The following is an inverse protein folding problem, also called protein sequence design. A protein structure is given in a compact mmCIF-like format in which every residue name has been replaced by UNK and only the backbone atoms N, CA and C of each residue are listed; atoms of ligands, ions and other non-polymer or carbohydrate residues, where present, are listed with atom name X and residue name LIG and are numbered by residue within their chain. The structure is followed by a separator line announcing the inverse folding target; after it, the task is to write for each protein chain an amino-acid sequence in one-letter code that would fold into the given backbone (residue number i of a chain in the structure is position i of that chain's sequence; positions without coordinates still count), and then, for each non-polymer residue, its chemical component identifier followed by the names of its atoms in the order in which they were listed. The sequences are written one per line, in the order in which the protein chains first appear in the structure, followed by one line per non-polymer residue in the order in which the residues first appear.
data_IF_565624259762
#
_entry.id   IF_565624259762
#
_cell.length_a   1.000
_cell.length_b   1.000
_cell.length_c   1.000
_cell.angle_alpha   90.00
_cell.angle_beta   90.00
_cell.angle_gamma   90.00
#
_symmetry.space_group_name_H-M   'P 1'
#
loop_
_entity.id
_entity.type
_entity.pdbx_description
1 polymer ?
#
# COMPACT_ATOMS: atom_id res chain seq x y z
N UNK A 1 12.83 1.69 -10.87
CA UNK A 1 10.86 1.73 -11.61
C UNK A 1 11.26 3.03 -12.42
N UNK A 2 10.24 2.76 -13.61
CA UNK A 2 9.97 3.59 -14.69
C UNK A 2 9.44 5.06 -14.07
N UNK A 3 9.78 6.12 -14.67
CA UNK A 3 9.21 7.26 -14.34
C UNK A 3 7.51 6.95 -14.75
N UNK A 4 6.60 7.91 -14.19
CA UNK A 4 5.45 7.86 -13.79
C UNK A 4 5.06 8.02 -15.65
N UNK A 5 5.45 8.77 -16.23
CA UNK A 5 5.15 9.27 -17.58
C UNK A 5 5.61 7.63 -18.74
N UNK A 6 6.02 7.14 -18.13
CA UNK A 6 6.80 5.47 -18.91
C UNK A 6 5.32 4.82 -18.61
N UNK A 7 5.46 4.99 -16.94
CA UNK A 7 3.79 3.54 -16.58
C UNK A 7 2.83 4.09 -17.21
N UNK A 8 2.85 4.88 -16.80
CA UNK A 8 0.95 5.67 -17.41
C UNK A 8 1.19 5.25 -19.30
N UNK A 9 2.22 5.37 -19.85
CA UNK A 9 1.96 4.90 -21.34
C UNK A 9 2.12 3.32 -21.67
N UNK A 10 2.23 2.27 -20.57
CA UNK A 10 1.40 0.63 -20.74
C UNK A 10 0.77 0.43 -20.19
N UNK A 11 0.12 1.49 -19.07
CA UNK A 11 -0.77 1.19 -18.28
C UNK A 11 -1.84 0.27 -18.89
N UNK A 12 -2.67 -0.55 -18.96
CA UNK A 12 -3.68 -1.36 -18.96
C UNK A 12 -4.81 -1.42 -18.01
N UNK A 13 -6.32 -0.53 -18.60
CA UNK A 13 -7.49 -0.63 -17.61
C UNK A 13 -7.93 -1.42 -17.35
N UNK A 14 -8.36 -1.64 -15.86
CA UNK A 14 -9.33 -3.06 -15.37
C UNK A 14 -9.76 -3.59 -16.13
N UNK A 15 -10.88 -2.71 -16.55
CA UNK A 15 -11.77 -3.45 -17.94
C UNK A 15 -11.35 -3.31 -19.16
N UNK A 16 -10.05 -3.65 -19.59
CA UNK A 16 -9.34 -3.48 -21.01
C UNK A 16 -8.83 -4.84 -21.05
N UNK A 17 -7.99 -5.71 -19.34
CA UNK A 17 -7.21 -6.95 -19.57
C UNK A 17 -7.33 -7.69 -20.13
N UNK A 18 -9.24 -7.76 -20.20
CA UNK A 18 -9.75 -9.41 -21.02
C UNK A 18 -9.00 -9.28 -22.46
N UNK A 19 -9.54 -8.09 -22.96
CA UNK A 19 -9.31 -7.39 -24.54
C UNK A 19 -8.02 -7.75 -24.81
N UNK A 20 -7.16 -7.09 -23.98
CA UNK A 20 -5.41 -6.53 -24.11
C UNK A 20 -4.67 -8.32 -24.23
N UNK A 21 -5.03 -9.08 -22.93
CA UNK A 21 -5.08 -9.98 -23.18
C UNK A 21 -5.44 -11.71 -24.00
N UNK A 22 -6.31 -11.22 -24.78
CA UNK A 22 -7.03 -11.64 -26.10
C UNK A 22 -5.79 -11.54 -27.19
N UNK A 23 -5.62 -10.19 -27.42
CA UNK A 23 -4.55 -9.65 -28.15
C UNK A 23 -2.91 -10.16 -28.08
N UNK A 24 -2.62 -10.06 -26.82
CA UNK A 24 -1.51 -10.64 -26.75
C UNK A 24 -1.33 -11.92 -26.94
N UNK A 25 -2.43 -13.08 -26.35
CA UNK A 25 -2.62 -14.32 -27.12
C UNK A 25 -2.27 -14.53 -28.29
N UNK A 26 -3.04 -13.90 -29.26
CA UNK A 26 -3.05 -13.70 -30.81
C UNK A 26 -1.70 -13.40 -31.48
N UNK A 27 -1.07 -13.13 -30.73
CA UNK A 27 0.88 -13.01 -31.03
C UNK A 27 1.36 -14.73 -31.44
N UNK A 28 2.16 -14.34 -32.49
CA UNK A 28 3.12 -15.76 -32.83
C UNK A 28 3.69 -15.75 -31.72
N UNK A 29 3.62 -17.23 -31.33
CA UNK A 29 4.47 -17.58 -30.52
C UNK A 29 3.86 -17.79 -28.86
N UNK A 30 2.71 -17.10 -29.05
CA UNK A 30 2.13 -16.67 -27.35
C UNK A 30 1.02 -17.70 -27.40
N UNK A 31 1.46 -19.05 -26.78
CA UNK A 31 0.27 -20.06 -26.26
C UNK A 31 -0.58 -19.85 -25.51
N UNK A 32 -0.01 -18.95 -23.92
CA UNK A 32 -0.97 -18.85 -22.95
C UNK A 32 -0.44 -17.56 -22.59
N UNK A 33 -1.26 -16.39 -21.66
CA UNK A 33 -0.88 -15.63 -20.84
C UNK A 33 -1.73 -15.36 -20.06
N UNK A 34 -1.20 -14.47 -19.23
CA UNK A 34 -1.53 -13.44 -18.15
C UNK A 34 -1.31 -11.93 -17.79
N UNK A 35 -2.13 -10.87 -18.00
CA UNK A 35 -1.55 -9.87 -17.98
C UNK A 35 -1.85 -8.78 -16.64
N UNK A 36 -1.44 -8.69 -15.60
CA UNK A 36 -1.04 -8.09 -14.81
C UNK A 36 -0.65 -6.32 -15.14
N UNK A 37 -1.75 -5.70 -14.90
CA UNK A 37 -1.29 -3.88 -14.49
C UNK A 37 -1.46 -3.24 -13.41
N UNK A 38 -1.34 -2.64 -12.67
CA UNK A 38 -1.47 -1.92 -11.43
C UNK A 38 -0.80 -0.71 -11.37
N UNK A 39 -0.83 0.05 -10.31
CA UNK A 39 -0.43 1.85 -10.63
C UNK A 39 1.57 1.84 -11.00
N UNK A 40 1.47 0.77 -10.60
CA UNK A 40 3.37 0.65 -10.17
C UNK A 40 3.94 -0.57 -11.41
N UNK A 41 3.58 -1.42 -11.82
CA UNK A 41 3.91 -2.55 -13.29
C UNK A 41 2.66 -2.71 -14.30
N UNK A 42 3.33 -3.16 -15.16
CA UNK A 42 2.82 -3.61 -16.21
C UNK A 42 3.44 -5.34 -17.20
N UNK A 43 3.38 -6.31 -16.23
CA UNK A 43 3.51 -7.42 -16.93
C UNK A 43 2.59 -8.46 -17.21
N UNK A 44 3.48 -9.47 -18.07
CA UNK A 44 2.93 -10.38 -18.95
C UNK A 44 3.96 -11.41 -18.86
N UNK A 45 2.89 -12.15 -18.12
CA UNK A 45 3.10 -14.28 -17.86
C UNK A 45 2.76 -15.15 -19.25
N UNK A 46 3.78 -15.42 -20.20
CA UNK A 46 3.24 -16.07 -21.30
C UNK A 46 3.77 -17.42 -21.03
N UNK A 47 3.25 -18.34 -21.77
CA UNK A 47 3.88 -19.63 -22.06
C UNK A 47 4.41 -19.91 -24.01
N UNK A 48 5.03 -20.23 -23.79
CA UNK A 48 5.81 -20.10 -25.46
C UNK A 48 6.49 -21.60 -25.34
N UNK A 49 6.63 -22.16 -27.15
CA UNK A 49 7.43 -23.33 -27.25
C UNK A 49 8.23 -22.13 -28.02
N UNK A 50 8.29 -21.32 -28.51
CA UNK A 50 9.58 -20.33 -29.45
C UNK A 50 9.19 -18.66 -28.83
N UNK A 51 10.11 -19.01 -27.03
CA UNK A 51 10.02 -17.47 -26.13
C UNK A 51 10.11 -16.08 -26.70
N UNK A 52 11.76 -16.50 -27.83
CA UNK A 52 12.56 -14.94 -27.97
C UNK A 52 11.21 -14.74 -29.12
N UNK A 53 10.70 -15.46 -29.97
CA UNK A 53 10.00 -14.90 -31.20
C UNK A 53 8.93 -14.73 -30.04
N UNK A 54 7.93 -15.12 -29.17
CA UNK A 54 6.81 -14.42 -28.59
C UNK A 54 7.43 -12.97 -28.15
N UNK A 55 8.67 -13.31 -27.47
CA UNK A 55 9.07 -11.78 -26.37
C UNK A 55 9.09 -10.58 -27.98
N UNK A 56 9.44 -10.51 -28.92
CA UNK A 56 9.90 -10.17 -29.81
C UNK A 56 8.58 -9.27 -30.18
N UNK A 57 8.05 -9.87 -30.77
CA UNK A 57 6.11 -9.60 -30.99
C UNK A 57 5.70 -8.64 -29.71
N UNK A 58 5.31 -8.94 -28.23
CA UNK A 58 5.21 -9.04 -27.30
C UNK A 58 5.64 -7.47 -26.95
N UNK A 59 6.91 -7.25 -27.30
CA UNK A 59 7.76 -6.04 -27.23
C UNK A 59 6.99 -5.13 -28.54
N UNK A 60 7.07 -5.51 -29.85
CA UNK A 60 6.33 -4.66 -31.04
C UNK A 60 5.44 -4.49 -30.86
N UNK A 61 4.40 -4.69 -29.80
CA UNK A 61 3.31 -4.89 -29.98
C UNK A 61 2.89 -3.34 -28.86
N UNK A 62 3.79 -3.21 -27.46
CA UNK A 62 3.51 -2.24 -26.81
C UNK A 62 4.65 -1.19 -27.32
N UNK A 63 5.36 -1.35 -28.26
CA UNK A 63 6.43 -0.09 -28.63
C UNK A 63 6.36 0.32 -29.67
N UNK A 64 5.32 -0.27 -30.87
CA UNK A 64 4.83 0.17 -32.13
C UNK A 64 5.91 0.20 -32.55
N UNK A 65 5.81 0.61 -34.00
CA UNK A 65 7.08 1.07 -35.01
C UNK A 65 7.87 2.30 -34.75
N UNK A 66 7.98 2.95 -33.49
CA UNK A 66 8.68 3.89 -32.83
C UNK A 66 9.91 3.58 -32.21
N UNK A 67 10.45 2.18 -32.90
CA UNK A 67 11.77 2.01 -31.83
C UNK A 67 13.10 3.21 -32.00
N UNK A 68 12.89 4.31 -32.17
CA UNK A 68 13.75 5.27 -32.39
C UNK A 68 13.82 6.44 -31.53
N UNK A 69 12.68 6.83 -30.24
CA UNK A 69 12.91 8.21 -29.97
C UNK A 69 12.99 7.71 -28.19
N UNK A 70 13.46 7.00 -27.73
CA UNK A 70 14.20 6.31 -25.91
C UNK A 70 14.93 4.87 -26.43
N UNK A 71 15.78 4.51 -25.34
CA UNK A 71 16.04 3.64 -25.12
C UNK A 71 15.48 2.69 -24.00
N UNK A 72 13.82 2.82 -24.76
CA UNK A 72 12.73 1.77 -24.14
C UNK A 72 12.87 0.54 -23.51
N UNK A 73 14.14 -0.31 -23.97
CA UNK A 73 14.35 -1.22 -23.96
C UNK A 73 15.18 -1.07 -22.17
N UNK A 74 15.54 -0.38 -22.11
CA UNK A 74 15.78 -0.14 -20.03
C UNK A 74 15.05 -0.26 -19.51
N UNK A 75 13.82 -0.02 -19.58
CA UNK A 75 12.66 -0.27 -18.96
C UNK A 75 11.65 -1.35 -18.76
N UNK A 76 12.57 -2.43 -19.17
CA UNK A 76 11.45 -3.64 -19.41
C UNK A 76 12.88 -4.80 -18.96
N UNK A 77 12.11 -5.79 -18.70
CA UNK A 77 13.36 -6.96 -18.18
C UNK A 77 12.35 -8.11 -18.45
N UNK A 78 13.04 -9.27 -18.25
CA UNK A 78 12.61 -10.51 -19.08
C UNK A 78 13.40 -11.44 -17.96
N UNK A 79 12.43 -12.10 -17.66
CA UNK A 79 12.59 -13.84 -16.79
C UNK A 79 12.01 -14.59 -17.49
N UNK A 80 12.71 -16.04 -17.21
CA UNK A 80 12.56 -17.08 -18.29
C UNK A 80 12.62 -18.39 -17.31
N UNK A 81 11.74 -19.12 -16.95
CA UNK A 81 11.80 -21.01 -16.62
C UNK A 81 11.52 -20.12 -14.71
N UNK A 82 12.51 -21.16 -13.76
CA UNK A 82 12.58 -20.79 -12.57
C UNK A 82 12.37 -19.14 -11.85
N UNK A 83 13.13 -18.41 -12.77
CA UNK A 83 13.73 -16.75 -12.72
C UNK A 83 12.08 -16.06 -12.87
N UNK A 84 11.49 -16.42 -13.58
CA UNK A 84 10.28 -16.01 -13.68
C UNK A 84 8.90 -16.70 -12.38
N UNK A 85 9.07 -17.15 -12.58
CA UNK A 85 8.16 -18.04 -11.20
C UNK A 85 8.42 -17.79 -10.13
N UNK A 86 9.94 -17.57 -9.59
CA UNK A 86 10.65 -16.91 -8.43
C UNK A 86 9.74 -15.58 -8.45
N UNK A 87 10.28 -14.76 -9.72
CA UNK A 87 9.82 -13.34 -9.58
C UNK A 87 8.36 -12.92 -9.21
N UNK A 88 7.35 -13.94 -9.62
CA UNK A 88 5.71 -14.10 -9.82
C UNK A 88 5.04 -14.30 -8.09
N UNK A 89 6.34 -14.81 -7.43
CA UNK A 89 6.50 -15.90 -5.87
C UNK A 89 6.54 -14.34 -5.20
N UNK A 90 8.12 -13.46 -5.70
CA UNK A 90 8.26 -12.35 -4.88
C UNK A 90 6.80 -10.90 -4.98
N UNK A 91 6.67 -11.23 -6.54
CA UNK A 91 5.15 -10.43 -6.61
C UNK A 91 3.79 -10.32 -5.49
N UNK A 92 3.78 -11.55 -5.18
CA UNK A 92 2.77 -12.06 -4.82
C UNK A 92 3.13 -11.88 -2.97
N UNK A 93 4.39 -12.59 -2.91
CA UNK A 93 4.19 -11.71 -1.43
C UNK A 93 4.61 -10.32 -1.40
N UNK A 94 4.81 -9.09 -1.92
CA UNK A 94 4.78 -8.07 -1.62
C UNK A 94 6.25 -7.89 -1.49
N UNK A 95 7.24 -8.57 -1.83
CA UNK A 95 8.73 -8.38 -1.68
C UNK A 95 9.26 -7.54 -2.74
N UNK A 96 8.66 -7.24 -4.33
CA UNK A 96 8.78 -6.54 -5.25
C UNK A 96 8.01 -5.40 -5.48
N UNK A 97 7.54 -5.10 -4.09
CA UNK A 97 6.55 -3.89 -4.43
C UNK A 97 7.26 -2.51 -3.94
N UNK A 98 6.84 -1.54 -4.18
CA UNK A 98 6.94 0.09 -3.68
C UNK A 98 6.76 0.40 -2.09
N UNK A 99 5.88 -0.51 -1.93
CA UNK A 99 6.00 -0.84 -0.29
C UNK A 99 6.08 -2.28 0.22
N UNK A 100 7.00 -2.51 1.16
CA UNK A 100 7.60 -3.99 1.15
C UNK A 100 6.32 -4.36 1.94
N UNK A 101 6.31 -5.83 1.55
CA UNK A 101 5.07 -6.70 2.22
C UNK A 101 3.80 -5.90 2.32
N UNK A 102 3.56 -5.28 0.68
CA UNK A 102 2.01 -4.73 0.42
C UNK A 102 1.20 -5.75 0.48
N UNK A 103 -0.09 -5.54 1.34
CA UNK A 103 -0.92 -7.16 0.59
C UNK A 103 -1.61 -7.17 -0.66
N UNK A 104 -1.93 -5.90 -1.45
CA UNK A 104 -2.72 -5.51 -2.16
C UNK A 104 -2.64 -6.09 -3.48
N UNK A 105 -1.47 -6.43 -3.99
CA UNK A 105 -0.75 -6.57 -5.04
C UNK A 105 -1.26 -8.26 -5.01
N UNK A 106 -1.44 -8.89 -3.70
CA UNK A 106 -2.24 -10.54 -3.97
C UNK A 106 -3.11 -10.74 -4.46
N UNK A 107 -3.95 -9.59 -4.14
CA UNK A 107 -5.49 -9.65 -4.77
C UNK A 107 -5.64 -8.76 -6.22
N UNK A 108 -4.74 -8.50 -6.59
CA UNK A 108 -4.55 -7.78 -7.69
C UNK A 108 -3.99 -8.90 -9.23
N UNK A 109 -2.89 -9.83 -8.57
CA UNK A 109 -2.67 -10.87 -9.32
C UNK A 109 -3.68 -11.97 -9.29
N UNK A 110 -4.34 -12.09 -8.31
CA UNK A 110 -5.06 -13.35 -8.39
C UNK A 110 -6.60 -12.87 -9.09
N UNK A 111 -7.32 -11.34 -8.99
CA UNK A 111 -8.10 -10.99 -10.52
C UNK A 111 -7.05 -10.77 -11.36
N UNK A 112 -6.52 -10.75 -12.08
CA UNK A 112 -5.68 -10.52 -13.24
C UNK A 112 -5.49 -11.96 -14.13
N UNK A 113 -5.00 -12.80 -13.05
CA UNK A 113 -5.54 -14.59 -13.27
C UNK A 113 -6.73 -14.84 -13.67
N UNK A 114 -7.38 -14.72 -12.41
CA UNK A 114 -9.44 -14.88 -12.70
C UNK A 114 -9.52 -14.54 -14.28
N UNK A 115 -9.12 -13.18 -15.00
CA UNK A 115 -9.66 -12.13 -15.67
C UNK A 115 -8.79 -13.04 -16.87
N UNK A 116 -8.02 -14.03 -17.27
CA UNK A 116 -7.51 -14.45 -18.13
C UNK A 116 -7.91 -15.84 -18.00
N UNK A 117 -8.46 -16.54 -16.89
CA UNK A 117 -8.93 -18.37 -17.00
C UNK A 117 -10.56 -17.66 -17.55
N UNK A 118 -10.97 -16.85 -17.39
CA UNK A 118 -12.63 -16.95 -17.84
C UNK A 118 -12.58 -16.43 -19.03
N UNK A 119 -11.73 -15.83 -19.65
CA UNK A 119 -11.60 -15.37 -21.03
C UNK A 119 -10.82 -16.69 -21.66
N UNK A 120 -10.45 -17.75 -21.39
CA UNK A 120 -10.17 -19.16 -22.14
C UNK A 120 -8.62 -18.51 -22.83
N UNK A 121 -7.72 -17.93 -21.68
CA UNK A 121 -6.59 -17.75 -22.37
C UNK A 121 -5.42 -18.62 -21.69
N UNK A 122 -5.54 -18.75 -20.26
CA UNK A 122 -5.05 -19.94 -19.90
C UNK A 122 -5.47 -21.07 -20.47
N UNK A 123 -4.53 -21.76 -19.54
CA UNK A 123 -4.66 -23.78 -20.12
C UNK A 123 -4.17 -23.83 -18.99
N UNK A 124 -3.63 -25.59 -19.26
CA UNK A 124 -2.70 -26.35 -18.04
C UNK A 124 -1.99 -25.62 -17.06
N UNK A 125 -0.70 -25.31 -18.06
CA UNK A 125 0.62 -24.69 -17.02
C UNK A 125 0.36 -23.86 -16.49
N UNK A 126 -0.06 -22.25 -17.26
CA UNK A 126 -0.59 -21.33 -16.74
C UNK A 126 -1.22 -21.39 -15.20
N UNK A 127 -2.69 -22.68 -15.64
CA UNK A 127 -2.85 -22.47 -14.19
C UNK A 127 -2.59 -23.22 -13.26
N UNK A 128 -2.00 -24.59 -13.28
CA UNK A 128 -0.68 -24.52 -12.40
C UNK A 128 0.25 -24.10 -12.09
N UNK A 129 0.71 -23.25 -12.94
CA UNK A 129 1.57 -22.32 -12.22
C UNK A 129 0.91 -21.46 -11.08
N UNK A 130 0.25 -20.54 -11.63
CA UNK A 130 -0.75 -19.48 -11.10
C UNK A 130 -1.47 -20.40 -9.81
N UNK A 131 -1.47 -21.25 -9.45
CA UNK A 131 -2.12 -21.84 -7.98
C UNK A 131 -1.02 -22.36 -7.27
N UNK A 132 -0.26 -23.32 -7.78
CA UNK A 132 1.08 -23.38 -6.71
C UNK A 132 2.05 -22.22 -6.40
N UNK A 133 1.80 -20.70 -7.33
CA UNK A 133 2.68 -19.61 -6.70
C UNK A 133 1.44 -19.03 -5.92
N UNK A 134 0.20 -18.92 -5.73
CA UNK A 134 -0.68 -18.29 -4.78
C UNK A 134 -0.26 -19.16 -3.39
N UNK A 135 -0.48 -20.63 -3.42
CA UNK A 135 -0.17 -21.03 -2.29
C UNK A 135 1.33 -21.13 -1.62
N UNK A 136 2.48 -21.09 -2.81
CA UNK A 136 3.65 -20.31 -2.23
C UNK A 136 3.33 -18.70 -1.58
N UNK A 137 2.74 -17.34 -2.17
CA UNK A 137 2.78 -16.58 -1.50
C UNK A 137 1.53 -16.40 -0.02
N UNK A 138 0.83 -17.83 -0.08
CA UNK A 138 0.23 -17.60 1.00
C UNK A 138 1.20 -18.26 2.13
N UNK A 139 2.33 -19.27 2.04
CA UNK A 139 2.85 -19.69 2.68
C UNK A 139 3.76 -18.44 2.92
N UNK A 140 4.55 -18.10 2.55
CA UNK A 140 5.18 -16.70 2.76
C UNK A 140 4.27 -15.61 3.64
N UNK A 141 3.44 -15.40 3.53
CA UNK A 141 2.40 -14.67 4.47
C UNK A 141 2.18 -15.17 6.07
N UNK A 142 2.31 -16.72 6.15
CA UNK A 142 1.86 -17.33 7.49
C UNK A 142 3.28 -17.32 7.85
N UNK A 143 4.26 -17.77 7.08
CA UNK A 143 5.68 -18.62 7.85
C UNK A 143 6.53 -17.13 7.83
N UNK A 144 6.20 -15.62 7.40
CA UNK A 144 7.26 -14.76 8.05
C UNK A 144 6.43 -13.18 8.78
N UNK A 145 7.16 -12.35 8.82
CA UNK A 145 6.19 -11.21 9.57
C UNK A 145 6.66 -10.13 8.36
N UNK A 146 6.99 -10.40 6.86
CA UNK A 146 6.91 -9.45 5.90
C UNK A 146 5.53 -8.18 5.65
N UNK A 147 4.76 -8.64 6.33
CA UNK A 147 3.56 -8.04 6.64
C UNK A 147 2.76 -7.39 8.02
N UNK A 148 3.95 -7.71 8.59
CA UNK A 148 3.72 -7.09 10.15
C UNK A 148 4.35 -5.61 10.47
N UNK A 149 3.18 -5.04 11.21
CA UNK A 149 4.07 -3.80 11.47
C UNK A 149 3.63 -2.73 10.60
N UNK A 150 3.80 -1.12 11.22
CA UNK A 150 3.51 -0.43 10.09
C UNK A 150 4.58 0.41 9.49
N UNK A 151 4.77 0.98 8.39
CA UNK A 151 5.65 1.51 7.54
C UNK A 151 6.01 3.05 6.67
N UNK A 152 4.68 3.35 7.62
CA UNK A 152 4.60 4.81 7.19
C UNK A 152 4.06 5.33 8.52
N UNK A 153 4.11 6.98 8.18
CA UNK A 153 3.80 7.63 9.72
C UNK A 153 2.50 7.68 9.79
N UNK A 154 1.67 7.38 8.99
CA UNK A 154 -0.08 7.05 9.28
C UNK A 154 -0.36 5.68 9.89
N UNK A 155 0.28 5.00 9.49
CA UNK A 155 -0.05 3.52 9.86
C UNK A 155 0.19 3.18 10.96
N UNK A 156 1.89 3.80 11.42
CA UNK A 156 2.59 4.05 13.17
C UNK A 156 1.63 4.70 13.69
N UNK A 157 1.26 5.50 13.55
CA UNK A 157 0.10 6.47 14.16
C UNK A 157 -1.39 5.78 14.66
N UNK A 158 -1.70 4.89 13.64
CA UNK A 158 -2.69 3.87 13.87
C UNK A 158 -2.70 2.80 14.73
N UNK A 159 -1.57 2.10 14.60
CA UNK A 159 -0.67 1.12 15.66
C UNK A 159 -0.77 1.48 17.02
N UNK A 160 -0.16 2.78 17.08
CA UNK A 160 0.19 3.20 18.33
C UNK A 160 -1.19 3.87 19.30
N UNK A 161 -2.33 4.38 18.07
CA UNK A 161 -3.52 4.12 18.70
C UNK A 161 -4.12 3.25 19.45
N UNK A 162 -4.12 2.15 18.39
CA UNK A 162 -4.71 0.53 18.90
C UNK A 162 -3.96 0.22 20.35
N UNK A 163 -2.71 0.33 20.49
CA UNK A 163 -2.04 -0.08 21.97
C UNK A 163 -2.72 0.90 23.01
N UNK A 164 -3.18 1.74 23.04
CA UNK A 164 -3.63 3.11 23.65
C UNK A 164 -4.91 2.62 23.82
N UNK A 165 -5.56 2.21 22.98
CA UNK A 165 -7.24 2.45 23.01
C UNK A 165 -7.95 0.87 23.01
N UNK A 166 -6.74 0.11 22.77
CA UNK A 166 -7.74 -1.63 21.89
C UNK A 166 -8.00 -1.64 20.64
N UNK A 167 -9.21 -1.78 20.54
CA UNK A 167 -9.89 -1.74 19.43
C UNK A 167 -10.35 0.31 19.39
N UNK A 168 -10.32 0.69 17.99
CA UNK A 168 -10.66 2.02 17.30
C UNK A 168 -11.73 2.38 17.45
N UNK A 169 -12.97 1.41 17.42
CA UNK A 169 -14.29 1.00 17.04
C UNK A 169 -15.19 2.48 18.70
N UNK A 170 -15.89 3.63 18.04
CA UNK A 170 -16.14 4.28 18.63
C UNK A 170 -15.26 5.28 19.12
N UNK A 171 -13.99 5.26 19.10
CA UNK A 171 -13.48 6.37 19.16
C UNK A 171 -13.55 7.75 18.47
N UNK A 172 -13.12 8.65 19.16
CA UNK A 172 -13.47 10.24 18.29
C UNK A 172 -12.51 10.83 17.86
N UNK A 173 -12.08 11.35 16.97
CA UNK A 173 -10.66 11.51 16.06
C UNK A 173 -10.82 13.18 15.69
N UNK A 174 -9.95 13.48 15.96
CA UNK A 174 -9.81 15.37 15.78
C UNK A 174 -8.67 15.71 14.88
N UNK A 175 -9.02 15.90 13.54
CA UNK A 175 -8.20 16.11 12.58
C UNK A 175 -7.82 17.90 11.98
N UNK A 176 -6.80 18.49 12.69
CA UNK A 176 -6.65 19.77 12.89
C UNK A 176 -5.81 20.00 11.29
N UNK A 177 -5.94 20.01 10.24
CA UNK A 177 -5.93 20.86 8.67
C UNK A 177 -6.00 19.73 7.71
N UNK A 178 -6.25 20.18 6.68
CA UNK A 178 -6.68 19.54 5.23
C UNK A 178 -5.80 18.96 4.24
N UNK A 179 -4.14 18.68 5.01
CA UNK A 179 -3.15 18.28 3.69
C UNK A 179 -2.70 16.93 3.83
N UNK A 180 -2.01 16.34 2.72
CA UNK A 180 -1.78 14.92 2.38
C UNK A 180 -1.77 14.10 3.50
N UNK A 181 -1.12 14.69 4.33
CA UNK A 181 -1.00 13.46 5.52
C UNK A 181 -1.89 13.68 6.74
N UNK A 182 -2.66 14.80 6.51
CA UNK A 182 -4.27 14.33 6.98
C UNK A 182 -5.28 13.40 6.96
N UNK A 183 -4.75 13.59 5.19
CA UNK A 183 -5.67 12.42 4.31
C UNK A 183 -5.21 10.46 4.20
N UNK A 184 -4.06 10.79 4.48
CA UNK A 184 -3.19 9.44 5.03
C UNK A 184 -3.77 8.80 5.99
N UNK A 185 -3.19 9.65 7.09
CA UNK A 185 -3.81 9.09 8.77
C UNK A 185 -5.30 9.07 8.67
N UNK A 186 -5.75 9.61 8.34
CA UNK A 186 -7.50 9.82 8.50
C UNK A 186 -8.02 8.65 8.03
N UNK A 187 -7.80 8.21 6.55
CA UNK A 187 -7.80 7.25 5.89
C UNK A 187 -7.32 6.00 6.65
N UNK A 188 -6.35 5.73 7.40
CA UNK A 188 -5.64 4.62 8.10
C UNK A 188 -6.71 4.74 9.31
N UNK A 189 -6.59 5.42 9.86
CA UNK A 189 -7.88 5.72 11.32
C UNK A 189 -9.25 5.27 10.87
N UNK A 190 -10.17 5.75 10.00
CA UNK A 190 -11.31 5.05 9.51
C UNK A 190 -11.08 3.69 9.31
N UNK A 191 -10.26 3.33 8.24
CA UNK A 191 -10.03 1.50 7.78
C UNK A 191 -9.90 0.65 8.98
N UNK A 192 -9.50 1.35 10.12
CA UNK A 192 -9.24 0.41 11.55
C UNK A 192 -10.70 0.64 12.78
N UNK A 193 -11.44 1.45 11.88
CA UNK A 193 -12.76 1.64 12.59
C UNK A 193 -13.32 2.48 13.66
N UNK A 194 -12.28 3.73 13.65
CA UNK A 194 -13.05 4.62 14.25
C UNK A 194 -13.66 5.76 13.18
N UNK A 195 -14.65 5.81 14.12
CA UNK A 195 -15.77 6.51 13.53
C UNK A 195 -16.29 8.08 13.89
N UNK A 196 -16.00 8.62 14.58
CA UNK A 196 -16.17 10.28 15.27
C UNK A 196 -15.29 10.49 14.74
N UNK A 197 -15.24 10.82 13.24
CA UNK A 197 -14.02 11.84 12.42
C UNK A 197 -14.28 13.28 12.30
N UNK A 198 -14.44 14.33 13.31
CA UNK A 198 -14.05 15.65 12.93
C UNK A 198 -12.93 16.56 11.97
N UNK A 199 -13.75 17.30 11.46
CA UNK A 199 -12.35 17.69 10.26
C UNK A 199 -12.08 18.97 10.55
N UNK A 200 -11.29 20.00 10.84
CA UNK A 200 -11.24 21.40 11.10
C UNK A 200 -9.86 21.78 10.14
N UNK A 201 -10.12 22.73 9.38
CA UNK A 201 -9.47 23.32 8.55
C UNK A 201 -9.88 25.16 8.52
N UNK A 202 -8.38 25.73 8.50
CA UNK A 202 -8.70 27.56 8.16
C UNK A 202 -10.04 27.89 6.65
N UNK A 203 -9.87 26.74 5.49
CA UNK A 203 -10.48 27.09 4.48
C UNK A 203 -11.37 25.39 4.96
N UNK A 204 -12.90 26.21 5.23
CA UNK A 204 -14.04 25.37 5.45
C UNK A 204 -14.13 24.38 4.47
N UNK A 205 -14.55 24.57 3.07
CA UNK A 205 -14.26 23.83 2.11
C UNK A 205 -13.01 22.72 1.55
N UNK A 206 -12.02 22.81 2.29
CA UNK A 206 -11.11 21.79 1.92
C UNK A 206 -11.58 20.59 3.87
N UNK A 207 -11.82 21.09 4.42
CA UNK A 207 -12.13 20.08 5.39
C UNK A 207 -13.92 19.31 5.02
N UNK A 208 -14.46 20.10 4.16
CA UNK A 208 -15.73 19.49 4.16
C UNK A 208 -15.45 17.85 2.66
N UNK A 209 -13.86 18.68 2.00
CA UNK A 209 -13.46 17.73 1.01
C UNK A 209 -12.85 16.59 1.82
N UNK A 210 -12.51 16.38 2.89
CA UNK A 210 -11.59 15.83 3.30
C UNK A 210 -12.59 14.77 3.91
N UNK A 211 -13.17 15.35 4.83
CA UNK A 211 -14.46 15.11 5.80
C UNK A 211 -15.07 13.95 5.02
N UNK A 212 -15.41 13.91 3.93
CA UNK A 212 -16.56 13.59 2.99
C UNK A 212 -15.35 12.25 1.80
N UNK A 213 -14.12 12.71 1.84
CA UNK A 213 -13.51 10.84 1.66
C UNK A 213 -13.50 10.07 2.73
N UNK A 214 -13.02 10.42 4.24
CA UNK A 214 -13.21 9.16 5.53
C UNK A 214 -14.35 9.27 6.01
N UNK A 215 -15.61 9.58 5.58
CA UNK A 215 -16.64 9.39 6.53
C UNK A 215 -17.01 10.06 7.68
N UNK A 216 -15.76 11.37 7.61
CA UNK A 216 -16.13 12.13 8.47
C UNK A 216 -17.43 13.28 8.40
N UNK A 217 -16.74 14.39 9.86
CA UNK A 217 -17.83 15.25 9.43
C UNK A 217 -17.00 16.68 10.03
N UNK A 218 -16.95 17.64 8.72
CA UNK A 218 -16.53 18.93 8.70
C UNK A 218 -16.71 19.77 9.72
N UNK A 219 -16.05 20.27 10.88
CA UNK A 219 -16.14 21.82 11.55
C UNK A 219 -15.53 22.50 11.55
N UNK A 220 -16.06 24.09 12.04
CA UNK A 220 -15.45 25.46 11.67
C UNK A 220 -14.07 25.43 12.64
N UNK A 221 -13.13 26.02 11.78
CA UNK A 221 -11.78 26.08 12.46
C UNK A 221 -12.02 26.89 13.73
N UNK A 222 -12.94 27.77 14.21
CA UNK A 222 -13.15 28.60 15.18
C UNK A 222 -13.28 27.71 16.31
N UNK A 223 -14.69 26.57 16.24
CA UNK A 223 -14.74 25.85 17.45
C UNK A 223 -14.45 24.20 18.02
N UNK A 224 -13.04 24.27 16.71
CA UNK A 224 -12.91 22.87 17.11
C UNK A 224 -12.23 22.66 18.75
N UNK A 225 -11.86 23.80 19.38
CA UNK A 225 -11.45 23.31 20.70
C UNK A 225 -12.76 22.85 21.95
N UNK A 226 -14.36 23.28 21.06
CA UNK A 226 -15.10 22.73 21.79
C UNK A 226 -15.48 21.27 22.01
N UNK A 227 -14.96 20.78 21.19
CA UNK A 227 -14.73 19.34 20.88
C UNK A 227 -13.58 18.60 21.59
N UNK A 228 -12.85 18.98 22.02
CA UNK A 228 -11.72 18.15 22.82
C UNK A 228 -12.13 17.66 24.02
N UNK A 229 -12.92 18.00 24.36
CA UNK A 229 -13.93 16.84 25.70
C UNK A 229 -13.87 15.91 25.49
N UNK A 230 -14.33 15.33 24.36
CA UNK A 230 -14.92 13.98 23.86
C UNK A 230 -14.25 13.58 23.07
N UNK A 231 -13.11 14.39 22.20
CA UNK A 231 -11.83 13.51 21.77
C UNK A 231 -11.38 12.41 22.12
N UNK A 232 -11.17 11.75 21.66
CA UNK A 232 -9.99 10.77 22.44
C UNK A 232 -8.56 10.77 20.98
N UNK A 233 -8.72 11.31 20.01
CA UNK A 233 -7.35 10.97 19.20
C UNK A 233 -7.07 12.13 18.43
N UNK A 234 -6.08 13.26 18.78
CA UNK A 234 -5.89 14.50 18.04
C UNK A 234 -4.98 14.53 16.87
N UNK A 235 -4.92 14.45 15.72
CA UNK A 235 -4.12 14.74 14.93
C UNK A 235 -3.91 16.16 13.93
N UNK A 236 -2.65 16.62 14.67
CA UNK A 236 -2.77 18.02 13.80
C UNK A 236 -1.60 18.48 12.80
N UNK A 237 -2.27 18.35 11.83
CA UNK A 237 -1.16 18.72 10.09
C UNK A 237 -1.34 19.45 9.59
N UNK A 238 -1.37 20.80 10.26
CA UNK A 238 -1.72 22.11 9.64
C UNK A 238 0.06 23.01 9.23
N UNK A 239 -0.12 24.01 8.39
CA UNK A 239 0.79 24.83 8.18
C UNK A 239 0.78 26.57 8.91
N UNK A 240 0.21 26.22 10.63
CA UNK A 240 0.40 27.67 11.79
C UNK A 240 1.82 27.33 11.78
N UNK A 241 2.45 28.73 12.15
CA UNK A 241 3.91 28.83 12.14
C UNK A 241 3.79 29.18 13.81
N UNK A 242 2.67 28.84 14.51
CA UNK A 242 2.94 28.60 16.20
C UNK A 242 1.82 27.39 16.94
N UNK A 243 1.98 26.80 17.45
CA UNK A 243 1.05 25.93 18.24
C UNK A 243 0.06 26.30 18.76
N UNK A 244 -1.13 25.39 18.47
CA UNK A 244 -2.42 26.23 18.06
C UNK A 244 -2.71 24.58 19.43
N UNK A 245 -2.27 23.91 19.69
CA UNK A 245 -2.73 23.58 21.03
C UNK A 245 -1.73 23.28 22.04
N UNK A 246 -2.25 23.88 23.35
CA UNK A 246 -1.06 24.36 24.58
C UNK A 246 -1.37 23.42 25.55
N UNK A 247 -0.41 23.43 26.60
CA UNK A 247 -0.79 22.58 27.61
C UNK A 247 -1.83 23.69 28.64
N UNK A 248 -2.16 24.58 28.57
CA UNK A 248 -2.85 25.78 29.04
C UNK A 248 -4.49 25.69 28.65
N UNK A 249 -4.27 24.97 27.29
CA UNK A 249 -5.43 24.93 26.58
C UNK A 249 -6.10 23.57 27.32
N UNK A 250 -5.40 22.47 27.26
CA UNK A 250 -5.94 20.98 27.87
C UNK A 250 -5.93 20.94 28.97
N UNK A 251 -4.55 21.59 29.85
CA UNK A 251 -4.85 20.67 31.34
C UNK A 251 -6.38 21.50 32.46
N UNK A 252 -7.03 22.38 32.04
CA UNK A 252 -8.65 22.63 32.29
C UNK A 252 -9.41 21.74 32.29
N UNK A 253 -9.39 20.84 31.00
CA UNK A 253 -10.46 19.91 30.13
C UNK A 253 -10.38 18.47 30.91
N UNK A 254 -9.11 18.44 32.18
CA UNK A 254 -8.62 17.12 32.44
C UNK A 254 -10.01 16.40 33.05
N UNK A 255 -10.51 17.06 34.21
CA UNK A 255 -11.32 16.95 34.95
C UNK A 255 -12.95 16.55 33.98
N UNK A 256 -13.29 17.57 33.29
CA UNK A 256 -14.32 17.38 32.39
C UNK A 256 -14.64 16.16 31.41
N UNK A 257 -12.90 16.07 30.80
CA UNK A 257 -12.55 14.49 29.94
C UNK A 257 -12.69 13.42 30.95
N UNK A 258 -13.32 13.22 32.46
CA UNK A 258 -12.79 12.33 33.22
C UNK A 258 -11.21 11.48 33.61
N UNK A 259 -10.77 12.18 33.60
CA UNK A 259 -9.10 11.57 33.45
C UNK A 259 -9.22 10.46 32.24
N UNK A 260 -9.50 10.94 30.62
CA UNK A 260 -9.97 9.80 29.56
C UNK A 260 -8.75 9.97 28.82
N UNK A 261 -7.74 8.89 28.20
CA UNK A 261 -6.66 9.07 27.94
C UNK A 261 -6.66 10.12 26.44
N UNK A 262 -6.25 10.91 25.88
CA UNK A 262 -6.15 11.46 24.77
C UNK A 262 -4.49 11.32 24.17
N UNK A 263 -4.51 10.81 23.11
CA UNK A 263 -3.48 10.80 21.74
C UNK A 263 -3.51 11.59 21.06
N UNK A 264 -2.23 12.27 21.02
CA UNK A 264 -2.04 13.47 20.37
C UNK A 264 -0.88 13.20 19.54
N UNK A 265 -1.24 13.19 18.05
CA UNK A 265 -0.18 13.08 16.64
C UNK A 265 -0.30 14.70 16.07
N UNK A 266 1.43 15.28 16.29
CA UNK A 266 1.80 16.10 15.76
C UNK A 266 2.72 15.83 14.42
N UNK A 267 1.79 15.79 13.21
CA UNK A 267 2.59 15.66 12.44
C UNK A 267 3.09 16.67 11.40
N UNK A 268 3.16 18.20 11.96
CA UNK A 268 3.14 19.67 11.68
C UNK A 268 4.61 19.99 11.55
N UNK A 269 5.12 20.63 10.48
CA UNK A 269 6.30 21.55 10.54
C UNK A 269 6.33 22.98 9.80
N UNK A 270 6.25 23.78 10.87
CA UNK A 270 6.72 23.51 12.33
C UNK A 270 5.72 23.09 13.32
N UNK A 271 5.97 22.94 14.14
CA UNK A 271 4.86 22.05 15.84
C UNK A 271 4.15 22.76 15.71
N UNK A 272 2.64 22.34 15.94
CA UNK A 272 1.59 22.56 16.18
C UNK A 272 1.07 22.33 17.78
N UNK A 273 1.74 21.35 17.87
CA UNK A 273 1.19 21.06 19.37
C UNK A 273 2.78 21.60 20.43
N UNK A 274 2.41 21.97 21.54
CA UNK A 274 3.07 22.55 22.56
C UNK A 274 3.65 21.46 23.25
N UNK A 275 5.57 21.04 23.19
CA UNK A 275 5.96 19.81 23.58
C UNK A 275 5.50 19.77 25.19
N UNK A 276 5.13 20.82 25.99
CA UNK A 276 5.08 20.58 27.72
C UNK A 276 3.40 19.91 27.67
N UNK A 277 2.77 19.73 26.57
CA UNK A 277 1.56 18.78 26.54
C UNK A 277 1.66 17.68 26.74
N UNK A 278 2.52 16.90 26.73
CA UNK A 278 3.20 15.68 27.45
C UNK A 278 3.52 15.50 28.53
N UNK A 279 3.76 16.72 29.50
CA UNK A 279 3.61 16.62 30.93
C UNK A 279 2.38 16.58 31.42
N UNK A 280 0.94 16.54 30.66
CA UNK A 280 -0.12 16.01 31.32
C UNK A 280 -0.40 14.83 31.17
N UNK A 281 -0.45 14.14 32.57
CA UNK A 281 -0.94 12.81 32.74
C UNK A 281 -2.17 12.13 31.92
N UNK A 282 -2.17 11.25 31.23
CA UNK A 282 -3.21 10.57 30.21
C UNK A 282 -3.25 11.21 28.79
N UNK A 283 -2.08 12.27 28.53
CA UNK A 283 -1.75 13.14 26.97
C UNK A 283 -0.23 11.84 26.61
N UNK A 284 -0.73 11.20 25.77
CA UNK A 284 -0.01 10.68 25.00
C UNK A 284 0.86 11.48 23.17
N UNK A 285 1.53 12.58 23.85
CA UNK A 285 2.29 12.85 22.66
C UNK A 285 3.20 12.38 21.57
N UNK A 286 3.00 12.50 20.55
CA UNK A 286 3.91 11.88 19.13
C UNK A 286 4.13 12.62 18.03
N UNK A 287 5.17 13.25 18.21
CA UNK A 287 5.83 14.36 16.85
C UNK A 287 5.81 13.06 15.37
N UNK A 288 6.22 14.25 14.24
CA UNK A 288 6.37 13.55 13.35
C UNK A 288 7.77 12.63 13.50
N UNK A 289 8.66 13.22 14.04
CA UNK A 289 9.79 12.29 14.08
C UNK A 289 10.51 11.36 14.75
N UNK A 290 9.20 11.37 15.73
CA UNK A 290 9.04 9.97 16.15
C UNK A 290 8.62 8.71 15.83
N UNK A 291 7.31 9.23 15.05
CA UNK A 291 6.61 8.40 14.59
C UNK A 291 7.34 8.33 12.45
N UNK A 292 8.43 8.56 12.62
CA UNK A 292 9.21 8.58 11.18
C UNK A 292 10.13 7.98 11.55
N UNK A 293 10.70 7.29 13.19
CA UNK A 293 11.61 6.97 13.86
C UNK A 293 10.85 5.13 13.79
N UNK A 294 10.08 5.19 14.42
CA UNK A 294 9.31 3.89 14.59
C UNK A 294 8.87 3.21 13.15
N UNK A 295 8.71 4.24 12.34
CA UNK A 295 8.45 3.97 10.67
C UNK A 295 9.40 2.69 10.17
N UNK A 296 10.76 3.72 10.17
CA UNK A 296 12.02 3.34 9.72
C UNK A 296 12.60 2.01 10.46
N UNK A 297 12.16 1.86 11.81
CA UNK A 297 12.63 0.62 12.72
C UNK A 297 11.32 -0.87 12.00
N UNK A 298 10.19 -0.54 11.96
CA UNK A 298 9.35 -1.11 11.58
C UNK A 298 9.97 -1.99 9.90
N UNK A 299 10.74 -1.15 8.90
CA UNK A 299 11.27 -0.88 7.86
C UNK A 299 11.93 -2.49 7.65
N UNK A 300 12.89 -1.25 8.78
CA UNK A 300 14.42 -1.87 8.96
C UNK A 300 13.93 -3.63 9.17
N UNK A 301 13.05 -3.88 10.35
CA UNK A 301 12.33 -5.43 11.07
C UNK A 301 11.96 -6.06 9.31
N UNK A 302 11.49 -5.65 8.57
CA UNK A 302 10.79 -5.59 7.35
C UNK A 302 12.23 -6.68 6.52
N UNK A 303 12.96 -5.77 6.54
CA UNK A 303 13.92 -6.11 5.47
C UNK A 303 15.27 -7.24 5.84
N UNK A 304 14.55 -7.34 6.88
CA UNK A 304 15.20 -8.51 7.23
C UNK A 304 14.40 -9.56 7.31
N UNK A 305 13.62 -9.86 7.32
CA UNK A 305 12.31 -10.88 6.71
C UNK A 305 12.45 -11.17 5.26
N UNK A 306 13.10 -10.47 4.28
CA UNK A 306 13.33 -10.82 3.09
C UNK A 306 14.19 -11.80 2.88
N UNK A 307 15.00 -11.90 3.42
CA UNK A 307 16.16 -13.12 3.16
C UNK A 307 15.45 -14.64 3.76
N UNK A 308 14.55 -14.44 4.81
CA UNK A 308 13.88 -15.68 5.31
C UNK A 308 12.36 -15.66 4.49
N UNK A 309 11.86 -14.90 3.58
CA UNK A 309 11.24 -14.68 2.48
C UNK A 309 11.45 -15.56 1.27
N UNK A 310 12.26 -14.95 1.08
CA UNK A 310 13.53 -15.85 -0.48
C UNK A 310 13.80 -17.34 -0.29
N UNK A 311 14.41 -17.71 1.08
CA UNK A 311 14.57 -18.86 1.65
C UNK A 311 13.16 -19.96 1.21
N UNK A 312 12.39 -19.82 1.89
CA UNK A 312 10.50 -20.20 1.40
C UNK A 312 9.93 -20.28 0.49
N UNK A 313 10.60 -19.13 -0.63
CA UNK A 313 10.18 -18.97 -2.43
C UNK A 313 11.40 -20.18 -2.97
N UNK A 314 12.26 -20.09 -2.41
CA UNK A 314 12.85 -21.24 -3.36
C UNK A 314 12.98 -22.78 -2.73
N UNK A 315 12.89 -22.88 -1.40
CA UNK A 315 12.22 -24.32 -1.09
C UNK A 315 11.20 -24.82 -1.28
N UNK A 316 10.37 -23.59 -1.69
CA UNK A 316 8.96 -24.14 -2.12
C UNK A 316 8.97 -24.27 -3.51
N UNK A 317 9.46 -23.71 -4.19
CA UNK A 317 10.11 -23.92 -6.09
C UNK A 317 10.41 -25.42 -6.26
N UNK A 318 11.39 -25.71 -5.22
CA UNK A 318 12.18 -26.67 -5.55
C UNK A 318 11.36 -27.97 -5.31
N UNK A 319 10.55 -28.18 -4.09
CA UNK A 319 9.54 -28.71 -4.08
C UNK A 319 8.58 -29.20 -4.99
N UNK A 320 8.02 -28.08 -5.60
CA UNK A 320 6.66 -27.98 -6.14
C UNK A 320 6.93 -28.12 -7.67
N UNK A 321 8.32 -27.92 -8.01
CA UNK A 321 8.92 -27.47 -9.31
C UNK A 321 10.08 -28.64 -9.21
N UNK A 322 10.28 -29.13 -9.03
CA UNK A 322 11.58 -30.71 -8.84
C UNK A 322 12.43 -30.90 -9.92
N UNK A 323 11.75 -30.39 -11.07
CA UNK A 323 12.94 -30.87 -12.60
C UNK A 323 12.25 -29.46 -13.40
N UNK A 324 12.99 -29.16 -14.16
CA UNK A 324 13.09 -28.26 -15.46
C UNK A 324 11.80 -28.65 -16.46
N UNK A 325 11.65 -30.43 -16.43
CA UNK A 325 10.86 -30.56 -17.67
C UNK A 325 9.55 -29.95 -17.48
N UNK A 326 8.96 -28.82 -16.94
CA UNK A 326 7.88 -28.30 -17.08
C UNK A 326 8.15 -27.26 -17.90
N UNK A 327 8.82 -26.54 -18.45
CA UNK A 327 9.43 -26.01 -19.95
C UNK A 327 9.43 -26.85 -20.81
N UNK A 328 9.71 -27.79 -20.96
CA UNK A 328 9.63 -28.63 -22.34
C UNK A 328 8.60 -29.35 -22.87
N UNK A 329 7.47 -29.12 -22.17
CA UNK A 329 5.68 -29.84 -23.10
C UNK A 329 5.09 -28.48 -23.30
#
# INVERSE_FOLDING_TARGET
TAPVEIRERFAVPSHKLREEGQRIRSLPGVDQCVVLSTCNRMEIYYWSNEPENAQEHILSHFLGDGRGELDMASYFYSHQGEDALGHLCRVLSGLDSMVLGETEIFGQVKTAYHTALDAGITAACANKTFQKAFTIGKKVRTESQIHAGATSVGSVAVELAEQIFGDLSGTRVLILGAGEMSRVTGRALHARGAEGIYVANRSFDRAVELAGMIGGQAIRYDVWGNYLRDIDVVVAATAAPHCILTRETLLPLRASRKYRSLFVIDISVPRNISPDVADIEEVYLYDIDTLTQLADEAKRSREQEVSRCEAIIRDSISRYFPDSALYDQ
#
